data_IF_078541108051
#
_entry.id   IF_078541108051
#
_cell.length_a   1.000
_cell.length_b   1.000
_cell.length_c   1.000
_cell.angle_alpha   90.00
_cell.angle_beta   90.00
_cell.angle_gamma   90.00
#
_symmetry.space_group_name_H-M   'P 1'
#
loop_
_entity.id
_entity.type
_entity.pdbx_description
1 polymer ?
#
# COMPACT_ATOMS: atom_id res chain seq x y z
N UNK A 1 -3.78 -27.96 19.60
CA UNK A 1 -3.48 -26.70 19.19
C UNK A 1 -4.69 -26.24 18.51
N UNK A 2 -5.75 -25.59 18.57
CA UNK A 2 -6.22 -24.71 17.18
C UNK A 2 -5.26 -23.79 16.45
N UNK A 3 -5.05 -24.06 15.50
CA UNK A 3 -4.14 -22.76 14.79
C UNK A 3 -4.82 -22.04 14.18
N UNK A 4 -4.77 -20.53 14.50
CA UNK A 4 -5.27 -19.28 14.49
C UNK A 4 -6.39 -19.15 13.20
N UNK A 5 -7.60 -19.65 13.01
CA UNK A 5 -8.26 -18.85 11.93
C UNK A 5 -8.88 -17.76 12.96
N UNK A 6 -7.76 -16.68 12.22
CA UNK A 6 -8.11 -14.77 11.99
C UNK A 6 -8.36 -14.85 10.76
N UNK A 7 -9.60 -15.15 9.84
CA UNK A 7 -10.10 -15.03 8.93
C UNK A 7 -10.61 -13.32 9.61
N UNK A 8 -9.79 -12.72 9.24
CA UNK A 8 -9.94 -11.25 9.12
C UNK A 8 -11.37 -11.21 7.87
N UNK A 9 -12.57 -10.60 8.49
CA UNK A 9 -13.28 -10.22 7.75
C UNK A 9 -13.37 -9.80 6.54
N UNK A 10 -13.60 -10.14 5.20
CA UNK A 10 -12.58 -10.02 3.77
C UNK A 10 -13.15 -9.29 2.99
N UNK A 11 -12.95 -8.19 4.13
CA UNK A 11 -12.42 -6.98 3.52
C UNK A 11 -11.37 -6.88 1.93
N UNK A 12 -11.66 -6.60 1.08
CA UNK A 12 -10.37 -6.48 0.52
C UNK A 12 -9.35 -5.23 0.62
N UNK A 13 -8.41 -5.37 0.92
CA UNK A 13 -6.93 -3.94 1.61
C UNK A 13 -7.70 -2.89 0.34
N UNK A 14 -7.39 -3.34 -1.11
CA UNK A 14 -7.31 -2.93 -2.16
C UNK A 14 -8.56 -2.50 -2.59
N UNK A 15 -10.04 -2.78 -2.13
CA UNK A 15 -11.04 -2.69 -2.31
C UNK A 15 -11.57 -1.42 -2.83
N UNK A 16 -11.76 -1.01 -4.21
CA UNK A 16 -11.60 0.95 -4.89
C UNK A 16 -13.50 1.03 -4.56
N UNK A 17 -13.53 2.31 -3.97
CA UNK A 17 -14.46 2.71 -3.47
C UNK A 17 -14.96 4.23 -4.10
N UNK A 18 -16.10 4.01 -3.97
CA UNK A 18 -16.39 5.82 -4.66
C UNK A 18 -16.12 6.26 -6.17
N UNK A 19 -16.54 7.64 -6.52
CA UNK A 19 -16.58 7.79 -8.05
C UNK A 19 -14.75 8.18 -8.52
N UNK A 20 -13.70 8.83 -7.37
CA UNK A 20 -12.64 8.52 -7.44
C UNK A 20 -12.08 7.07 -8.13
N UNK A 21 -12.35 6.00 -7.42
CA UNK A 21 -11.81 4.70 -7.46
C UNK A 21 -10.59 4.61 -6.30
N UNK A 22 -10.89 5.42 -5.23
CA UNK A 22 -9.86 5.50 -4.28
C UNK A 22 -10.03 4.26 -3.30
N UNK A 23 -8.49 3.87 -3.04
CA UNK A 23 -8.35 2.70 -2.32
C UNK A 23 -8.45 3.18 -0.67
N UNK A 24 -8.33 2.44 0.51
CA UNK A 24 -8.53 2.88 1.64
C UNK A 24 -7.22 3.60 1.95
N UNK A 25 -6.07 3.04 1.67
CA UNK A 25 -4.80 3.82 1.18
C UNK A 25 -4.53 5.08 0.94
N UNK A 26 -5.65 5.49 -0.54
CA UNK A 26 -5.59 6.95 -0.77
C UNK A 26 -6.50 7.63 0.43
N UNK A 27 -7.04 7.24 0.79
CA UNK A 27 -8.16 8.23 1.68
C UNK A 27 -7.38 8.55 3.10
N UNK A 28 -6.42 7.73 3.51
CA UNK A 28 -5.60 7.84 4.75
C UNK A 28 -4.15 8.46 3.82
N UNK A 29 -4.16 8.81 3.01
CA UNK A 29 -2.92 9.48 2.20
C UNK A 29 -3.18 10.84 2.07
N UNK A 30 -4.62 11.19 1.83
CA UNK A 30 -5.09 12.09 1.48
C UNK A 30 -5.70 12.88 3.31
N UNK A 31 -6.10 12.06 4.19
CA UNK A 31 -5.78 12.92 5.54
C UNK A 31 -4.50 13.56 6.38
N UNK A 32 -3.41 13.27 5.45
CA UNK A 32 -2.14 13.39 5.86
C UNK A 32 -1.54 13.25 7.02
N UNK A 33 -1.01 13.62 7.98
CA UNK A 33 -0.63 13.24 9.47
C UNK A 33 -1.51 12.47 10.49
N UNK A 34 -2.90 12.86 10.19
CA UNK A 34 -4.33 12.21 10.70
C UNK A 34 -4.18 10.82 10.06
N UNK A 35 -3.81 10.55 8.76
CA UNK A 35 -4.21 9.29 8.25
C UNK A 35 -2.79 8.30 8.29
N UNK A 36 -1.66 8.50 9.38
CA UNK A 36 -0.40 7.95 9.01
C UNK A 36 -0.74 6.34 9.40
N UNK A 37 -1.24 6.62 10.54
CA UNK A 37 -1.38 5.74 11.64
C UNK A 37 -2.30 4.18 10.68
N UNK A 38 -3.61 4.93 9.89
CA UNK A 38 -3.89 4.19 9.04
C UNK A 38 -3.69 3.37 8.23
N UNK A 39 -2.43 4.28 7.26
CA UNK A 39 -1.70 4.19 6.26
C UNK A 39 -0.91 2.98 6.83
N UNK A 40 -0.05 2.65 7.88
CA UNK A 40 0.93 1.81 8.32
C UNK A 40 -0.51 0.77 8.82
N UNK A 41 -1.07 0.82 9.27
CA UNK A 41 -2.04 -0.29 9.42
C UNK A 41 -2.32 -0.74 8.59
N UNK A 42 -3.02 -0.32 7.18
CA UNK A 42 -3.60 -1.03 5.76
C UNK A 42 -1.89 -1.55 5.02
N UNK A 43 -0.76 -0.62 5.32
CA UNK A 43 0.47 -1.68 4.91
C UNK A 43 0.62 -3.00 5.26
N UNK A 44 0.29 -3.04 6.50
CA UNK A 44 0.90 -4.22 7.53
C UNK A 44 -0.15 -5.26 7.16
N UNK A 45 -1.13 -4.90 6.45
CA UNK A 45 -2.42 -5.82 6.16
C UNK A 45 -2.35 -5.75 4.53
N UNK A 46 -0.94 -5.94 3.73
CA UNK A 46 -0.28 -5.85 2.08
C UNK A 46 -1.09 -5.20 1.49
N UNK A 47 -1.83 -4.01 2.19
CA UNK A 47 -2.46 -2.88 1.10
C UNK A 47 -1.36 -2.67 -0.51
N UNK A 48 -2.04 -2.86 -1.56
CA UNK A 48 -1.44 -2.53 -2.93
C UNK A 48 -1.00 -0.90 -3.14
N UNK A 49 0.30 -0.36 -3.17
CA UNK A 49 1.19 0.81 -2.47
C UNK A 49 0.96 0.96 -4.59
N UNK A 50 0.70 0.46 -5.09
CA UNK A 50 0.68 0.62 -6.55
C UNK A 50 -0.92 0.70 -7.49
N UNK A 51 -1.98 0.77 -6.81
CA UNK A 51 -3.04 0.94 -7.04
C UNK A 51 -3.14 2.32 -7.55
N UNK A 52 -3.48 2.49 -8.66
CA UNK A 52 -4.02 3.79 -9.34
C UNK A 52 -5.50 3.91 -9.32
N UNK A 53 -6.00 5.24 -8.32
CA UNK A 53 -7.25 5.53 -8.48
C UNK A 53 -7.65 6.31 -9.90
N UNK A 54 -9.23 6.59 -10.16
CA UNK A 54 -9.73 7.06 -11.21
C UNK A 54 -8.74 8.64 -11.75
N UNK A 55 -8.31 8.90 -10.80
CA UNK A 55 -7.36 10.06 -11.71
C UNK A 55 -6.08 9.52 -11.90
N UNK A 56 -5.75 8.43 -11.70
CA UNK A 56 -4.26 8.15 -12.36
C UNK A 56 -3.42 8.15 -11.34
N UNK A 57 -4.00 8.54 -10.11
CA UNK A 57 -2.91 8.97 -9.03
C UNK A 57 -2.72 7.37 -7.94
N UNK A 58 -1.87 7.29 -7.47
CA UNK A 58 -0.80 6.17 -6.51
C UNK A 58 -1.68 6.85 -4.70
N UNK A 59 -1.82 6.04 -3.87
CA UNK A 59 -1.54 6.60 -2.85
C UNK A 59 -0.35 7.26 -2.46
N UNK A 60 0.46 6.98 -2.92
CA UNK A 60 1.81 7.96 -2.84
C UNK A 60 1.64 8.97 -3.25
N UNK A 61 1.12 9.66 -4.48
CA UNK A 61 0.83 10.78 -5.44
C UNK A 61 0.10 11.62 -4.52
N UNK A 62 -1.26 11.05 -4.22
CA UNK A 62 -2.16 11.99 -3.19
C UNK A 62 -1.22 12.22 -1.78
N UNK A 63 -0.27 11.43 -1.09
CA UNK A 63 0.45 11.80 0.08
C UNK A 63 1.35 13.08 -0.31
N UNK A 64 2.28 13.11 -1.71
CA UNK A 64 2.85 14.50 -1.88
C UNK A 64 1.72 15.62 -1.77
N UNK A 65 0.53 15.52 -2.67
CA UNK A 65 -0.42 16.55 -2.30
C UNK A 65 -1.29 16.92 -1.15
N UNK A 66 -1.14 15.75 -0.47
CA UNK A 66 -1.60 16.41 1.14
C UNK A 66 -0.44 17.36 1.87
N UNK A 67 1.00 17.39 1.29
CA UNK A 67 2.05 17.35 2.19
C UNK A 67 2.82 16.92 2.93
N UNK A 68 2.16 15.73 3.48
CA UNK A 68 2.67 14.94 4.82
C UNK A 68 3.98 14.52 4.46
N UNK A 69 4.94 14.97 4.92
CA UNK A 69 6.21 14.14 4.64
C UNK A 69 6.59 12.76 5.59
N UNK A 70 5.52 12.10 6.26
CA UNK A 70 5.80 11.17 6.96
C UNK A 70 5.51 9.83 6.62
N UNK A 71 3.78 10.20 5.45
CA UNK A 71 3.08 9.41 4.87
C UNK A 71 4.45 9.00 3.58
N UNK A 72 4.55 10.01 2.96
CA UNK A 72 4.79 10.28 1.85
C UNK A 72 6.42 9.22 1.83
N UNK A 73 7.40 8.99 2.72
CA UNK A 73 8.26 8.63 3.52
C UNK A 73 7.94 6.84 3.90
N UNK A 74 6.94 6.71 4.16
CA UNK A 74 6.40 5.47 4.69
C UNK A 74 6.03 4.97 3.34
N UNK A 75 4.99 5.56 2.27
CA UNK A 75 5.02 4.81 1.35
C UNK A 75 6.29 4.64 -0.14
N UNK A 76 7.22 5.31 0.16
CA UNK A 76 8.63 5.43 -0.67
C UNK A 76 8.97 4.41 -0.32
N UNK A 77 9.34 4.06 1.07
CA UNK A 77 10.31 2.81 1.61
C UNK A 77 9.34 2.20 1.33
N UNK A 78 8.04 1.80 1.55
CA UNK A 78 7.39 0.27 0.92
C UNK A 78 7.53 -0.21 -0.45
N UNK A 79 6.98 0.95 -1.49
CA UNK A 79 7.56 1.12 -2.77
C UNK A 79 8.78 0.82 -3.28
N UNK A 80 9.94 0.66 -2.54
CA UNK A 80 11.16 0.38 -2.67
C UNK A 80 11.33 -1.14 -2.34
N UNK A 81 10.67 -1.49 -1.23
CA UNK A 81 11.09 -2.93 -0.61
C UNK A 81 10.19 -3.95 -1.67
N UNK A 82 9.07 -3.59 -2.53
CA UNK A 82 8.30 -4.13 -3.62
C UNK A 82 8.90 -4.66 -4.97
N UNK A 83 10.31 -3.76 -5.44
CA UNK A 83 10.69 -3.40 -6.16
C UNK A 83 12.14 -4.24 -5.93
N UNK A 84 12.78 -4.05 -5.07
CA UNK A 84 14.09 -5.00 -4.39
C UNK A 84 13.26 -6.23 -4.24
N UNK A 85 12.27 -6.86 -3.81
CA UNK A 85 11.15 -8.14 -3.54
C UNK A 85 11.55 -8.36 -5.10
N UNK A 86 11.18 -7.48 -6.38
CA UNK A 86 10.31 -7.99 -7.54
C UNK A 86 11.92 -8.86 -7.91
N UNK A 87 13.13 -7.86 -8.34
CA UNK A 87 14.33 -7.97 -8.31
C UNK A 87 15.28 -9.21 -7.70
N UNK A 88 14.89 -9.52 -6.46
CA UNK A 88 15.66 -10.54 -5.59
C UNK A 88 15.38 -11.96 -6.36
N UNK A 89 13.87 -11.92 -6.56
CA UNK A 89 13.04 -13.42 -7.49
C UNK A 89 13.66 -13.53 -8.59
N UNK A 90 14.08 -12.51 -9.34
CA UNK A 90 14.38 -13.10 -10.71
C UNK A 90 16.15 -13.42 -11.03
N UNK A 91 16.82 -12.82 -9.75
CA UNK A 91 18.32 -12.89 -9.41
C UNK A 91 18.05 -14.70 -9.12
N UNK A 92 17.38 -15.77 -8.58
CA UNK A 92 17.67 -16.46 -7.83
C UNK A 92 17.04 -17.66 -8.77
N UNK A 93 16.00 -17.28 -10.19
CA UNK A 93 15.34 -17.84 -10.75
C UNK A 93 16.90 -18.23 -12.32
N UNK A 94 18.06 -17.45 -12.28
CA UNK A 94 18.85 -17.53 -13.47
C UNK A 94 20.50 -18.43 -12.52
N UNK A 95 20.23 -18.81 -11.40
CA UNK A 95 21.44 -19.33 -11.04
C UNK A 95 20.87 -21.15 -10.68
N UNK A 96 20.04 -21.86 -11.55
CA UNK A 96 19.48 -23.37 -11.99
C UNK A 96 19.74 -23.84 -13.20
N UNK A 97 21.30 -23.49 -13.70
CA UNK A 97 21.73 -23.76 -15.05
C UNK A 97 23.17 -23.86 -14.60
#
# INVERSE_FOLDING_TARGET
MTYFLFTQRGADVDQQSGRMKNTALHEAAALGPAGLQSAQVLLSCKAGVRRRNAGGQTAYDVAVNSGCNDTVSLLAARTGRDLLGKLGKHKLNLQVL
#
